data_IF_144811523987
#
_entry.id   IF_144811523987
#
_cell.length_a   1.000
_cell.length_b   1.000
_cell.length_c   1.000
_cell.angle_alpha   90.00
_cell.angle_beta   90.00
_cell.angle_gamma   90.00
#
_symmetry.space_group_name_H-M   'P 1'
#
loop_
_entity.id
_entity.type
_entity.pdbx_description
1 polymer ?
#
# COMPACT_ATOMS: atom_id res chain seq x y z
N UNK A 1 -23.52 9.16 -2.88
CA UNK A 1 -22.31 8.34 -2.83
C UNK A 1 -21.46 9.19 -4.40
N UNK A 2 -20.15 8.92 -4.17
CA UNK A 2 -19.49 9.19 -5.25
C UNK A 2 -19.45 8.66 -6.71
N UNK A 3 -18.82 9.74 -7.39
CA UNK A 3 -18.92 9.11 -8.64
C UNK A 3 -17.85 8.78 -9.37
N UNK A 4 -18.52 7.63 -9.94
CA UNK A 4 -16.96 6.83 -10.28
C UNK A 4 -16.02 7.79 -11.56
N UNK A 5 -16.81 8.15 -12.17
CA UNK A 5 -15.65 8.84 -12.85
C UNK A 5 -14.94 10.18 -12.28
N UNK A 6 -15.55 10.63 -11.56
CA UNK A 6 -14.96 11.63 -10.52
C UNK A 6 -13.61 10.64 -9.70
N UNK A 7 -13.65 10.06 -9.10
CA UNK A 7 -12.88 8.62 -8.37
C UNK A 7 -11.92 9.06 -9.27
N UNK A 8 -12.16 8.08 -10.33
CA UNK A 8 -11.21 7.80 -11.84
C UNK A 8 -10.31 9.00 -12.12
N UNK A 9 -11.06 10.14 -12.23
CA UNK A 9 -10.10 11.32 -12.74
C UNK A 9 -9.27 12.08 -11.04
N UNK A 10 -9.76 12.08 -10.27
CA UNK A 10 -9.14 12.51 -9.00
C UNK A 10 -7.71 11.09 -8.73
N UNK A 11 -7.99 9.72 -9.17
CA UNK A 11 -6.89 8.90 -9.04
C UNK A 11 -5.94 9.55 -10.12
N UNK A 12 -5.84 9.68 -11.22
CA UNK A 12 -5.11 9.76 -12.29
C UNK A 12 -4.30 10.64 -12.07
N UNK A 13 -5.13 12.12 -11.39
CA UNK A 13 -4.44 13.46 -11.43
C UNK A 13 -3.39 13.16 -10.28
N UNK A 14 -3.53 12.19 -9.20
CA UNK A 14 -2.45 11.96 -8.19
C UNK A 14 -1.47 10.68 -8.85
N UNK A 15 -1.46 10.65 -9.68
CA UNK A 15 -0.31 9.44 -10.15
C UNK A 15 1.13 9.91 -10.78
N UNK A 16 1.56 9.94 -10.10
CA UNK A 16 3.50 10.80 -9.92
C UNK A 16 3.61 10.19 -11.88
N UNK A 17 4.50 11.23 -12.53
CA UNK A 17 5.12 10.75 -13.77
C UNK A 17 6.57 9.89 -13.72
N UNK A 18 7.06 10.25 -12.78
CA UNK A 18 7.91 9.60 -12.58
C UNK A 18 8.22 7.76 -12.39
N UNK A 19 9.10 6.97 -13.21
CA UNK A 19 8.66 5.58 -13.55
C UNK A 19 9.43 4.97 -11.59
N UNK A 20 10.22 5.25 -11.18
CA UNK A 20 10.23 5.11 -9.86
C UNK A 20 9.35 4.86 -8.70
N UNK A 21 8.58 6.08 -8.76
CA UNK A 21 7.23 6.63 -8.19
C UNK A 21 6.33 5.31 -8.65
N UNK A 22 6.02 5.31 -10.01
CA UNK A 22 5.04 4.38 -10.59
C UNK A 22 5.27 2.90 -9.92
N UNK A 23 6.36 2.19 -10.05
CA UNK A 23 6.99 1.35 -9.91
C UNK A 23 6.80 0.93 -8.55
N UNK A 24 7.13 1.89 -7.83
CA UNK A 24 6.54 1.52 -6.27
C UNK A 24 5.26 1.37 -5.49
N UNK A 25 4.55 2.49 -6.52
CA UNK A 25 3.04 2.58 -6.34
C UNK A 25 2.55 0.94 -6.51
N UNK A 26 2.96 0.28 -7.74
CA UNK A 26 2.44 -0.91 -8.14
C UNK A 26 2.96 -1.75 -7.20
N UNK A 27 3.76 -1.88 -7.15
CA UNK A 27 4.35 -2.88 -5.56
C UNK A 27 3.83 -2.81 -4.40
N UNK A 28 3.15 -1.28 -3.75
CA UNK A 28 2.36 -1.20 -2.78
C UNK A 28 0.95 -1.59 -2.68
N UNK A 29 0.45 -1.35 -4.19
CA UNK A 29 -0.84 -1.78 -5.02
C UNK A 29 -1.50 -3.23 -4.66
N UNK A 30 0.26 -3.96 -5.22
CA UNK A 30 0.01 -5.73 -5.26
C UNK A 30 -0.15 -6.04 -4.11
N UNK A 31 0.67 -5.48 -3.02
CA UNK A 31 0.75 -6.66 -1.80
C UNK A 31 -0.26 -6.08 -0.86
N UNK A 32 -0.42 -4.36 -0.96
CA UNK A 32 -1.94 -4.54 0.09
C UNK A 32 -3.45 -5.03 -0.74
N UNK A 33 -3.52 -4.86 -1.90
CA UNK A 33 -4.45 -5.09 -3.05
C UNK A 33 -4.99 -3.69 -3.05
N UNK A 34 -4.55 -2.85 -2.36
CA UNK A 34 -5.54 -1.21 -2.80
C UNK A 34 -4.77 0.18 -3.38
N UNK A 35 -5.20 0.30 -4.47
CA UNK A 35 -4.87 1.45 -4.77
C UNK A 35 -4.77 2.97 -3.84
N UNK A 36 -5.87 3.31 -3.38
CA UNK A 36 -6.46 3.76 -2.54
C UNK A 36 -5.25 3.72 -1.26
N UNK A 37 -4.83 2.73 -0.71
CA UNK A 37 -3.53 2.48 0.41
C UNK A 37 -2.59 2.72 0.05
N UNK A 38 -1.92 2.71 -1.50
CA UNK A 38 -0.50 3.11 -1.88
C UNK A 38 -0.99 4.55 -2.42
N UNK A 39 -2.11 5.51 -2.89
CA UNK A 39 -2.02 6.68 -2.90
C UNK A 39 -1.73 7.55 -1.51
N UNK A 40 -2.64 6.91 -0.57
CA UNK A 40 -2.47 7.26 0.97
C UNK A 40 -1.04 7.49 1.37
N UNK A 41 -0.42 6.11 1.20
CA UNK A 41 0.83 6.10 1.76
C UNK A 41 1.96 7.19 0.93
N UNK A 42 1.74 7.40 -0.33
CA UNK A 42 2.74 8.41 -1.41
C UNK A 42 2.02 9.85 -0.88
N UNK A 43 0.88 10.32 -0.56
CA UNK A 43 0.74 11.61 -0.10
C UNK A 43 0.49 12.08 1.32
N UNK A 44 0.88 11.22 2.26
CA UNK A 44 1.21 11.03 3.48
C UNK A 44 0.08 10.88 4.06
N UNK A 45 -1.09 10.75 3.90
CA UNK A 45 -2.58 10.72 4.86
C UNK A 45 -2.17 9.68 5.53
N UNK A 46 -1.69 8.52 5.29
CA UNK A 46 -1.27 7.59 6.11
C UNK A 46 0.13 6.53 6.09
N UNK A 47 0.61 6.78 7.50
CA UNK A 47 2.25 6.33 7.28
C UNK A 47 2.27 4.72 6.92
N UNK A 48 3.51 4.23 6.77
CA UNK A 48 3.62 3.21 5.88
C UNK A 48 3.31 1.74 7.28
N UNK A 49 3.25 2.21 8.40
CA UNK A 49 2.72 0.92 9.31
C UNK A 49 1.13 0.90 9.47
N UNK A 50 0.47 2.27 9.36
CA UNK A 50 -1.02 2.35 9.54
C UNK A 50 -1.59 1.95 7.87
N UNK A 51 -0.78 1.85 6.92
CA UNK A 51 -1.32 1.33 5.38
C UNK A 51 -1.41 -0.09 5.42
N UNK A 52 0.23 -0.85 6.10
CA UNK A 52 -0.05 -2.26 6.37
C UNK A 52 -1.06 -2.78 6.93
N UNK A 53 -0.98 -2.30 8.21
CA UNK A 53 -2.20 -2.63 8.99
C UNK A 53 -3.59 -2.64 8.21
N UNK A 54 -4.06 -1.52 7.88
CA UNK A 54 -5.11 -1.69 7.63
C UNK A 54 -5.47 -2.37 5.78
N UNK A 55 -4.30 -2.69 5.71
CA UNK A 55 -4.59 -3.89 4.42
C UNK A 55 -4.67 -5.43 5.02
N UNK A 56 -4.51 -5.27 6.19
CA UNK A 56 -4.48 -7.03 6.62
C UNK A 56 -5.40 -7.39 7.73
N UNK A 57 -6.17 -6.07 7.91
CA UNK A 57 -7.26 -6.16 8.76
C UNK A 57 -8.71 -7.10 8.59
N UNK A 58 -8.62 -8.37 7.88
CA UNK A 58 -9.60 -9.09 7.74
C UNK A 58 -8.43 -10.64 7.93
N UNK A 59 -7.27 -10.51 7.48
CA UNK A 59 -6.42 -11.64 7.85
C UNK A 59 -5.86 -11.70 9.43
N UNK A 60 -5.60 -10.24 9.78
CA UNK A 60 -5.53 -9.96 11.46
C UNK A 60 -7.07 -10.92 12.34
N UNK A 61 -7.74 -10.40 11.90
CA UNK A 61 -9.08 -10.81 12.43
C UNK A 61 -9.52 -12.33 12.29
N UNK A 62 -9.07 -13.37 11.02
CA UNK A 62 -9.00 -14.34 10.69
C UNK A 62 -8.22 -14.89 11.56
N UNK A 63 -6.84 -14.63 12.04
CA UNK A 63 -5.72 -15.26 12.62
C UNK A 63 -6.20 -15.28 14.33
N UNK A 64 -6.83 -13.96 14.30
CA UNK A 64 -7.31 -14.01 15.80
C UNK A 64 -8.57 -15.34 16.16
N UNK A 65 -9.47 -15.50 15.07
CA UNK A 65 -10.25 -16.19 15.22
C UNK A 65 -9.71 -17.78 15.09
N UNK A 66 -9.36 -18.19 14.30
CA UNK A 66 -9.12 -19.32 13.72
C UNK A 66 -7.46 -19.55 13.69
N UNK A 67 -6.46 -19.00 14.45
CA UNK A 67 -5.29 -19.65 14.48
C UNK A 67 -4.25 -18.75 13.81
N UNK A 68 -2.92 -19.02 13.77
CA UNK A 68 -2.24 -18.84 12.65
C UNK A 68 -1.75 -19.41 11.83
N UNK A 69 -1.57 -19.59 10.47
CA UNK A 69 -1.13 -20.74 9.90
C UNK A 69 1.24 -20.35 9.90
N UNK A 70 1.53 -21.01 10.06
CA UNK A 70 2.77 -20.45 10.00
C UNK A 70 3.61 -19.92 8.56
N UNK A 71 3.35 -20.96 7.96
CA UNK A 71 3.37 -20.29 6.25
C UNK A 71 3.01 -19.31 5.92
N UNK A 72 1.46 -18.78 6.51
CA UNK A 72 1.39 -17.34 6.32
C UNK A 72 2.14 -16.38 6.93
N UNK A 73 2.45 -16.46 8.25
CA UNK A 73 3.07 -15.78 8.83
C UNK A 73 4.51 -15.36 8.20
N UNK A 74 4.97 -16.89 7.30
CA UNK A 74 6.52 -15.93 6.72
C UNK A 74 6.11 -15.29 5.22
N UNK A 75 5.01 -15.77 4.73
CA UNK A 75 4.85 -15.10 3.59
C UNK A 75 4.48 -13.62 3.88
N UNK A 76 4.09 -13.26 5.01
CA UNK A 76 3.46 -11.82 5.62
C UNK A 76 4.49 -11.18 5.31
N UNK A 77 5.64 -12.10 6.19
CA UNK A 77 7.12 -11.40 6.77
C UNK A 77 7.78 -11.15 5.52
N UNK A 78 7.92 -12.00 4.57
CA UNK A 78 8.44 -11.76 3.12
C UNK A 78 8.08 -10.59 2.28
N UNK A 79 6.62 -10.80 2.67
CA UNK A 79 5.96 -9.77 1.68
C UNK A 79 6.22 -8.13 2.50
N UNK A 80 6.35 -7.95 3.80
CA UNK A 80 6.36 -6.99 4.46
C UNK A 80 7.82 -5.99 4.01
N UNK A 81 8.97 -6.89 3.83
CA UNK A 81 10.38 -6.52 3.75
C UNK A 81 10.40 -5.73 2.15
N UNK A 82 9.15 -6.26 1.25
CA UNK A 82 9.32 -5.73 -0.09
C UNK A 82 8.36 -4.05 -0.12
N UNK A 83 7.31 -4.80 0.62
CA UNK A 83 6.21 -3.34 1.44
C UNK A 83 7.34 -1.82 1.87
N UNK A 84 8.12 -2.22 2.41
CA UNK A 84 9.19 -1.46 3.08
C UNK A 84 10.12 -0.63 2.63
N UNK A 85 10.29 -1.33 1.18
CA UNK A 85 11.32 -1.47 0.19
C UNK A 85 10.35 -0.13 -0.41
N UNK A 86 9.35 -0.54 -1.00
CA UNK A 86 8.23 0.22 -2.07
C UNK A 86 8.46 1.33 -1.10
N UNK A 87 8.03 1.57 0.16
CA UNK A 87 6.93 2.40 0.91
C UNK A 87 8.45 3.61 1.21
N UNK A 88 9.34 3.00 1.09
CA UNK A 88 11.31 4.10 1.09
C UNK A 88 11.55 4.77 0.29
N UNK A 89 11.08 3.62 -0.98
CA UNK A 89 11.39 4.85 -2.51
C UNK A 89 10.44 5.50 -2.28
N UNK A 90 9.42 5.98 -2.13
CA UNK A 90 8.61 6.57 -1.96
C UNK A 90 8.33 8.01 -1.45
N UNK A 91 8.76 7.95 -0.19
CA UNK A 91 9.42 8.66 0.59
C UNK A 91 10.56 9.35 0.25
N UNK A 92 11.59 8.87 -0.16
CA UNK A 92 12.76 9.19 -0.79
C UNK A 92 13.26 10.13 -1.50
N UNK A 93 11.85 9.73 -2.67
CA UNK A 93 11.48 10.23 -4.42
C UNK A 93 10.58 12.06 -3.90
N UNK A 94 9.86 11.64 -2.60
CA UNK A 94 9.02 12.67 -2.38
C UNK A 94 9.67 13.88 -1.72
N UNK A 95 10.77 13.49 -0.70
CA UNK A 95 11.53 14.44 -0.48
C UNK A 95 12.62 15.20 -1.87
N UNK A 96 12.79 14.61 -2.43
CA UNK A 96 13.64 15.47 -3.92
C UNK A 96 12.72 16.00 -4.78
N UNK A 97 11.27 16.45 -4.45
CA UNK A 97 11.02 16.99 -5.06
C UNK A 97 10.61 18.44 -4.97
#
# INVERSE_FOLDING_TARGET
MRQPEQAVAAARAALPDDPWSVAALHVVTTLTGSALLALALRERVLGADQVWAAAHVDEDWNAEQWGQDEEAVDRRAARAVDFRAAARILEVLRKRA
#
